data_IF_473199946259
#
_entry.id   IF_473199946259
#
_cell.length_a   1.000
_cell.length_b   1.000
_cell.length_c   1.000
_cell.angle_alpha   90.00
_cell.angle_beta   90.00
_cell.angle_gamma   90.00
#
_symmetry.space_group_name_H-M   'P 1'
#
loop_
_entity.id
_entity.type
_entity.pdbx_description
1 polymer ?
#
# COMPACT_ATOMS: atom_id res chain seq x y z
N UNK A 1 9.22 8.81 30.77
CA UNK A 1 10.18 8.59 29.70
C UNK A 1 10.52 9.59 28.26
N UNK A 2 10.71 10.14 27.99
CA UNK A 2 10.36 11.04 26.41
C UNK A 2 12.08 10.90 26.15
N UNK A 3 12.20 10.98 24.74
CA UNK A 3 13.31 10.55 24.36
C UNK A 3 13.36 11.61 23.15
N UNK A 4 13.69 12.68 23.17
CA UNK A 4 14.25 13.86 22.68
C UNK A 4 15.50 13.45 21.35
N UNK A 5 14.81 13.29 20.28
CA UNK A 5 16.62 13.23 19.09
C UNK A 5 16.44 14.81 19.04
N UNK A 6 17.52 15.31 19.35
CA UNK A 6 18.27 16.12 19.00
C UNK A 6 19.21 16.05 17.50
N UNK A 7 18.39 16.62 16.33
CA UNK A 7 19.71 17.05 15.24
C UNK A 7 20.55 18.17 15.31
N UNK A 8 21.79 17.38 15.27
CA UNK A 8 22.63 18.28 14.99
C UNK A 8 23.68 18.29 13.66
N UNK A 9 23.68 19.32 13.14
CA UNK A 9 24.47 19.47 11.65
C UNK A 9 25.38 20.45 11.88
N UNK A 10 26.78 19.60 11.91
CA UNK A 10 28.09 20.35 11.76
C UNK A 10 28.47 20.77 10.73
N UNK A 11 28.93 22.06 10.21
CA UNK A 11 30.22 22.30 9.15
C UNK A 11 29.82 23.26 8.20
N UNK A 12 29.55 24.81 8.69
CA UNK A 12 29.53 25.99 7.74
C UNK A 12 30.86 26.53 7.62
N UNK A 13 31.50 26.14 6.59
CA UNK A 13 33.15 26.42 6.54
C UNK A 13 33.20 27.37 5.24
N UNK A 14 33.44 28.61 5.27
CA UNK A 14 33.93 29.57 4.93
C UNK A 14 34.23 29.39 3.28
N UNK A 15 33.35 30.37 2.51
CA UNK A 15 33.77 30.95 0.77
C UNK A 15 35.19 31.60 0.70
N UNK A 16 35.91 30.95 -0.21
CA UNK A 16 36.66 31.92 -0.75
C UNK A 16 37.25 32.10 -1.84
N UNK A 17 37.55 33.04 -2.61
CA UNK A 17 37.28 33.58 -3.93
C UNK A 17 38.65 33.12 -4.82
N UNK A 18 38.18 32.74 -6.10
CA UNK A 18 39.22 32.13 -7.20
C UNK A 18 38.24 32.27 -8.38
N UNK A 19 38.95 33.49 -9.20
CA UNK A 19 38.61 33.48 -10.57
C UNK A 19 38.83 33.14 -11.63
N UNK A 20 38.47 32.77 -12.78
CA UNK A 20 38.46 32.36 -14.50
C UNK A 20 38.18 31.31 -14.86
N UNK A 21 37.61 31.69 -15.51
CA UNK A 21 36.76 30.19 -16.85
C UNK A 21 35.95 30.04 -17.45
N UNK A 22 35.35 30.78 -18.40
CA UNK A 22 34.69 30.78 -19.37
C UNK A 22 34.26 29.33 -19.93
N UNK A 23 32.48 28.99 -20.10
CA UNK A 23 31.98 27.98 -20.99
C UNK A 23 31.04 26.87 -19.74
N UNK A 24 29.89 27.08 -19.60
CA UNK A 24 29.11 26.14 -19.67
C UNK A 24 27.55 26.30 -20.08
N UNK A 25 27.22 25.62 -20.63
CA UNK A 25 25.60 25.53 -21.30
C UNK A 25 24.76 25.11 -20.30
N UNK A 26 23.85 25.77 -19.74
CA UNK A 26 23.03 25.05 -18.62
C UNK A 26 22.68 23.60 -18.84
N UNK A 27 23.31 23.08 -18.73
CA UNK A 27 22.65 21.79 -18.11
C UNK A 27 21.10 21.63 -17.74
N UNK A 28 20.30 21.53 -18.42
CA UNK A 28 18.88 21.34 -17.89
C UNK A 28 18.78 20.17 -17.27
N UNK A 29 19.26 19.92 -15.66
CA UNK A 29 18.80 18.87 -14.89
C UNK A 29 17.18 18.35 -15.07
N UNK A 30 16.70 17.95 -16.16
CA UNK A 30 15.42 17.24 -16.33
C UNK A 30 15.36 16.50 -15.16
N UNK A 31 14.36 16.56 -14.37
CA UNK A 31 14.00 15.75 -12.96
C UNK A 31 13.60 14.57 -13.31
N UNK A 32 14.67 13.60 -13.39
CA UNK A 32 13.86 12.10 -14.07
C UNK A 32 12.98 11.73 -12.93
N UNK A 33 11.80 12.06 -13.18
CA UNK A 33 10.48 11.26 -11.84
C UNK A 33 10.81 9.99 -12.37
N UNK A 34 11.38 9.24 -11.25
CA UNK A 34 11.63 7.56 -11.31
C UNK A 34 10.38 7.25 -11.07
N UNK A 35 8.85 7.01 -12.38
CA UNK A 35 7.63 6.00 -12.45
C UNK A 35 8.52 4.63 -12.40
N UNK A 36 7.38 3.63 -11.53
CA UNK A 36 7.84 2.21 -11.84
C UNK A 36 6.66 1.79 -12.99
N UNK A 37 5.72 2.97 -13.11
CA UNK A 37 4.82 2.12 -14.02
C UNK A 37 5.60 2.22 -15.82
N UNK A 38 5.20 1.25 -16.43
CA UNK A 38 5.87 1.72 -17.83
C UNK A 38 5.11 2.45 -18.32
N UNK A 39 5.68 3.19 -19.29
CA UNK A 39 5.66 4.43 -20.27
C UNK A 39 4.33 3.75 -21.17
N UNK A 40 3.11 4.36 -20.79
CA UNK A 40 1.79 4.32 -21.59
C UNK A 40 2.20 4.08 -23.28
N UNK A 41 2.51 2.85 -24.25
CA UNK A 41 3.14 3.34 -25.58
C UNK A 41 4.24 2.66 -25.55
N UNK A 42 5.51 2.08 -24.71
CA UNK A 42 6.64 2.02 -24.80
C UNK A 42 6.59 0.66 -25.01
N UNK A 43 6.44 -0.35 -26.01
CA UNK A 43 6.59 -1.54 -26.38
C UNK A 43 7.92 -2.12 -25.67
N UNK A 44 8.16 -3.32 -24.83
CA UNK A 44 9.23 -3.49 -24.37
C UNK A 44 10.19 -4.60 -25.52
N UNK A 45 11.37 -4.03 -26.07
CA UNK A 45 11.96 -4.64 -27.22
C UNK A 45 12.05 -5.65 -26.88
N UNK A 46 11.88 -7.16 -28.07
CA UNK A 46 11.72 -8.24 -27.35
C UNK A 46 13.43 -8.65 -27.49
N UNK A 47 14.48 -8.52 -28.28
CA UNK A 47 15.67 -8.12 -27.33
C UNK A 47 16.06 -8.23 -25.71
N UNK A 48 15.55 -6.60 -25.79
CA UNK A 48 15.41 -6.67 -23.96
C UNK A 48 15.09 -7.35 -23.41
N UNK A 49 13.89 -7.62 -23.71
CA UNK A 49 13.14 -8.74 -22.85
C UNK A 49 13.75 -10.80 -23.31
N UNK A 50 14.57 -10.73 -24.02
CA UNK A 50 15.21 -12.07 -24.35
C UNK A 50 16.58 -11.62 -23.60
N UNK A 51 17.37 -10.47 -23.36
CA UNK A 51 18.63 -10.59 -22.82
C UNK A 51 18.08 -10.39 -20.89
N UNK A 52 17.61 -10.24 -21.07
CA UNK A 52 16.94 -10.18 -19.56
C UNK A 52 16.23 -11.60 -18.91
N UNK A 53 15.60 -12.66 -19.67
CA UNK A 53 15.43 -13.63 -19.51
C UNK A 53 16.70 -14.59 -19.43
N UNK A 54 17.55 -14.19 -20.63
CA UNK A 54 19.44 -15.11 -20.99
C UNK A 54 19.49 -14.59 -19.53
N UNK A 55 20.21 -13.59 -19.14
CA UNK A 55 20.86 -12.79 -18.24
C UNK A 55 20.20 -13.90 -16.21
N UNK A 56 19.00 -14.28 -16.00
CA UNK A 56 18.60 -14.55 -15.41
C UNK A 56 17.57 -15.77 -15.34
N UNK A 57 17.91 -17.21 -15.89
CA UNK A 57 17.79 -18.37 -16.30
C UNK A 57 16.32 -18.89 -15.55
N UNK A 58 17.10 -18.33 -14.00
CA UNK A 58 16.27 -18.97 -12.75
C UNK A 58 15.15 -18.25 -12.16
N UNK A 59 15.00 -16.69 -12.93
CA UNK A 59 14.55 -15.75 -12.51
C UNK A 59 15.10 -15.20 -11.17
N UNK A 60 14.72 -13.77 -10.75
CA UNK A 60 15.22 -12.92 -9.47
C UNK A 60 15.04 -13.60 -8.62
N UNK A 61 15.75 -13.14 -7.90
CA UNK A 61 15.48 -13.25 -6.26
C UNK A 61 13.92 -13.14 -6.12
N UNK A 62 13.73 -12.01 -6.19
CA UNK A 62 12.38 -11.22 -5.62
C UNK A 62 10.83 -12.35 -6.44
N UNK A 63 11.45 -12.95 -7.48
CA UNK A 63 10.51 -13.50 -8.05
C UNK A 63 10.16 -14.87 -7.25
N UNK A 64 11.17 -15.57 -6.64
CA UNK A 64 11.66 -16.57 -5.83
C UNK A 64 10.54 -16.52 -4.52
N UNK A 65 11.01 -15.26 -3.96
CA UNK A 65 10.34 -14.67 -2.83
C UNK A 65 9.02 -14.93 -2.74
N UNK A 66 8.33 -14.40 -4.20
CA UNK A 66 7.12 -13.91 -3.85
C UNK A 66 5.86 -15.48 -4.66
N UNK A 67 6.74 -16.27 -5.27
CA UNK A 67 6.55 -17.62 -5.69
C UNK A 67 6.16 -18.37 -4.41
N UNK A 68 6.87 -18.43 -3.14
CA UNK A 68 7.18 -18.96 -2.16
C UNK A 68 6.18 -18.45 -1.08
N UNK A 69 6.18 -16.95 -0.76
CA UNK A 69 4.93 -16.43 -0.57
C UNK A 69 3.67 -17.02 -0.66
N UNK A 70 3.37 -16.77 -2.23
CA UNK A 70 2.20 -17.42 -2.79
C UNK A 70 1.92 -18.65 -2.16
N UNK A 71 2.82 -19.54 -2.33
CA UNK A 71 2.48 -20.57 -2.24
C UNK A 71 1.87 -21.05 -0.56
N UNK A 72 2.51 -20.32 0.32
CA UNK A 72 2.15 -20.32 1.30
C UNK A 72 0.99 -19.54 1.80
N UNK A 73 0.70 -18.89 1.05
CA UNK A 73 -0.67 -17.93 1.15
C UNK A 73 -1.94 -19.05 0.75
N UNK A 74 -1.37 -19.89 0.04
CA UNK A 74 -2.79 -21.20 0.07
C UNK A 74 -3.01 -21.90 1.09
N UNK A 75 -1.97 -22.02 2.01
CA UNK A 75 -2.31 -23.00 3.21
C UNK A 75 -3.27 -22.69 4.61
N UNK A 76 -4.52 -23.32 4.79
CA UNK A 76 -5.20 -22.77 5.70
C UNK A 76 -4.99 -22.31 7.21
N UNK A 77 -3.95 -22.57 7.57
CA UNK A 77 -3.26 -21.82 8.68
C UNK A 77 -2.77 -20.40 8.45
N UNK A 78 -2.10 -20.45 7.38
CA UNK A 78 -1.83 -18.77 6.72
C UNK A 78 -2.65 -17.75 6.30
N UNK A 79 -4.08 -18.24 6.12
CA UNK A 79 -5.43 -17.47 5.91
C UNK A 79 -6.08 -17.64 7.08
N UNK A 80 -6.11 -18.29 8.01
CA UNK A 80 -6.59 -18.05 9.10
C UNK A 80 -6.17 -16.61 9.56
N UNK A 81 -4.33 -16.98 10.30
CA UNK A 81 -3.69 -15.78 10.35
C UNK A 81 -3.78 -14.35 9.77
N UNK A 82 -4.26 -14.36 8.68
CA UNK A 82 -4.54 -13.06 7.61
C UNK A 82 -5.62 -12.75 7.43
N UNK A 83 -6.32 -13.13 7.89
CA UNK A 83 -7.94 -13.18 8.14
C UNK A 83 -8.05 -12.12 9.59
N UNK A 84 -7.13 -12.70 10.52
CA UNK A 84 -7.26 -11.88 11.59
C UNK A 84 -6.72 -10.32 11.48
N UNK A 85 -5.70 -10.60 10.92
CA UNK A 85 -4.53 -9.35 10.47
C UNK A 85 -5.30 -8.84 9.40
N UNK A 86 -6.31 -8.83 8.66
CA UNK A 86 -7.02 -8.52 7.18
C UNK A 86 -8.25 -7.41 7.90
N UNK A 87 -8.87 -8.19 8.89
CA UNK A 87 -9.44 -7.45 10.07
C UNK A 87 -9.29 -6.05 10.84
N UNK A 88 -8.07 -6.17 11.07
CA UNK A 88 -7.66 -5.05 12.06
C UNK A 88 -7.34 -3.87 11.03
N UNK A 89 -6.71 -4.20 9.82
CA UNK A 89 -6.41 -3.83 8.68
C UNK A 89 -7.74 -2.94 7.80
N UNK A 90 -8.81 -3.52 7.95
CA UNK A 90 -9.90 -3.65 7.33
C UNK A 90 -10.83 -1.71 8.67
N UNK A 91 -10.44 -2.42 10.06
CA UNK A 91 -10.94 -1.45 10.88
C UNK A 91 -9.94 0.05 11.02
N UNK A 92 -8.51 -0.16 10.69
CA UNK A 92 -8.02 0.80 10.69
C UNK A 92 -8.54 1.82 9.27
N UNK A 93 -8.85 0.85 8.71
CA UNK A 93 -9.36 1.77 7.01
C UNK A 93 -10.56 2.42 7.51
N UNK A 94 -11.27 2.02 7.62
CA UNK A 94 -12.57 2.56 8.49
C UNK A 94 -12.61 3.83 9.26
N UNK A 95 -11.68 3.89 10.85
CA UNK A 95 -11.34 4.56 11.65
C UNK A 95 -10.94 6.23 10.50
N UNK A 96 -9.72 5.58 9.39
CA UNK A 96 -9.02 6.16 8.91
C UNK A 96 -9.94 6.99 7.87
N UNK A 97 -10.33 6.93 7.20
CA UNK A 97 -11.30 6.65 6.18
C UNK A 97 -12.92 7.13 6.33
N UNK A 98 -13.51 6.68 7.01
CA UNK A 98 -15.04 6.89 7.09
C UNK A 98 -14.71 7.87 8.13
N UNK A 99 -14.45 7.98 9.77
CA UNK A 99 -14.36 8.89 10.50
C UNK A 99 -12.84 9.65 10.75
N UNK A 100 -12.47 9.80 10.09
CA UNK A 100 -11.54 10.81 9.57
C UNK A 100 -10.50 11.05 11.19
N UNK A 101 -9.94 9.38 11.49
CA UNK A 101 -9.16 9.84 12.80
C UNK A 101 -7.29 9.73 12.90
N UNK A 102 -7.12 10.26 11.76
CA UNK A 102 -5.91 11.10 11.10
C UNK A 102 -6.06 12.36 10.93
N UNK A 103 -6.80 12.88 11.20
CA UNK A 103 -6.91 14.32 11.85
C UNK A 103 -7.50 14.47 13.02
N UNK A 104 -7.19 14.85 14.06
CA UNK A 104 -7.44 15.42 15.08
C UNK A 104 -7.94 16.66 15.73
N UNK A 105 -8.96 17.20 15.49
CA UNK A 105 -9.56 18.85 15.76
C UNK A 105 -8.35 19.32 17.27
N UNK A 106 -8.34 18.10 17.99
CA UNK A 106 -7.56 18.44 19.43
C UNK A 106 -6.66 18.80 19.53
N UNK A 107 -5.38 19.39 20.18
CA UNK A 107 -4.02 18.80 20.56
C UNK A 107 -3.74 18.91 21.83
N UNK A 108 -3.13 17.41 21.75
CA UNK A 108 -2.63 16.93 22.80
C UNK A 108 -3.19 15.34 23.04
N UNK A 109 -1.81 14.32 23.85
CA UNK A 109 -2.55 12.76 23.42
C UNK A 109 -3.42 12.33 24.46
N UNK A 110 -4.02 12.89 25.26
CA UNK A 110 -5.02 12.48 25.87
C UNK A 110 -6.61 13.16 25.48
N UNK A 111 -6.69 13.87 24.54
CA UNK A 111 -7.64 14.86 23.93
C UNK A 111 -8.00 13.91 22.82
N UNK A 112 -6.57 13.58 22.08
CA UNK A 112 -6.82 12.58 20.78
C UNK A 112 -6.83 11.19 21.14
N UNK A 113 -6.81 10.37 22.43
CA UNK A 113 -7.24 9.16 22.95
C UNK A 113 -8.43 9.33 22.75
N UNK A 114 -9.20 10.80 24.04
CA UNK A 114 -10.73 10.23 24.02
C UNK A 114 -11.23 10.30 22.74
N UNK A 115 -10.89 11.41 21.87
CA UNK A 115 -11.91 11.04 20.50
C UNK A 115 -11.63 9.97 19.80
N UNK A 116 -10.34 9.19 19.54
CA UNK A 116 -10.57 8.06 19.40
C UNK A 116 -11.53 6.80 19.90
N UNK A 117 -11.39 6.40 21.03
CA UNK A 117 -11.83 5.93 21.83
C UNK A 117 -13.84 6.18 21.77
N UNK A 118 -14.10 7.38 21.69
CA UNK A 118 -15.31 7.79 20.97
C UNK A 118 -15.74 7.03 20.11
N UNK A 119 -14.80 7.64 19.17
CA UNK A 119 -15.07 7.11 17.43
C UNK A 119 -15.10 5.26 17.22
N UNK A 120 -14.58 4.69 18.74
CA UNK A 120 -14.10 3.22 18.40
C UNK A 120 -15.59 2.61 18.82
N UNK A 121 -16.60 3.56 19.45
CA UNK A 121 -17.65 3.19 20.03
C UNK A 121 -18.38 3.34 19.46
N UNK A 122 -18.46 4.41 18.20
CA UNK A 122 -19.53 4.60 17.51
C UNK A 122 -19.61 3.40 16.32
N UNK A 123 -18.24 3.43 15.98
CA UNK A 123 -18.22 2.11 14.96
C UNK A 123 -18.92 1.20 15.09
N UNK A 124 -18.54 0.80 16.49
CA UNK A 124 -19.24 -0.46 16.73
C UNK A 124 -20.33 -0.56 16.92
N UNK A 125 -21.30 0.33 17.40
CA UNK A 125 -22.67 0.66 17.42
C UNK A 125 -23.40 0.32 15.89
N UNK A 126 -22.33 1.17 14.80
CA UNK A 126 -22.86 1.13 13.42
C UNK A 126 -22.41 0.25 13.01
N UNK A 127 -21.85 -1.06 13.17
CA UNK A 127 -21.28 -2.19 12.93
C UNK A 127 -22.97 -3.17 13.37
N UNK A 128 -22.97 -2.82 14.46
CA UNK A 128 -24.48 -3.33 15.06
C UNK A 128 -25.74 -3.39 14.67
N UNK A 129 -25.79 -2.42 13.93
CA UNK A 129 -27.16 -1.37 13.49
C UNK A 129 -27.33 -2.22 12.21
N UNK A 130 -26.37 -2.12 11.57
CA UNK A 130 -26.03 -2.75 9.98
C UNK A 130 -26.07 -3.99 10.00
N UNK A 131 -26.30 -4.74 11.07
CA UNK A 131 -26.16 -6.39 11.33
C UNK A 131 -27.58 -6.91 10.86
N UNK A 132 -27.86 -7.47 9.97
CA UNK A 132 -29.37 -8.16 9.42
C UNK A 132 -29.34 -9.05 10.77
N UNK A 133 -30.70 -9.15 10.67
CA UNK A 133 -31.29 -10.16 11.63
C UNK A 133 -31.12 -11.57 11.51
N UNK A 134 -30.92 -12.52 12.26
CA UNK A 134 -29.70 -13.95 11.70
C UNK A 134 -30.60 -14.54 10.67
N UNK A 135 -30.04 -14.82 10.13
CA UNK A 135 -30.66 -15.66 8.40
C UNK A 135 -30.31 -14.58 7.33
N UNK A 136 -30.47 -13.56 6.92
CA UNK A 136 -30.50 -12.58 5.80
C UNK A 136 -29.21 -12.45 5.14
N UNK A 137 -28.87 -12.83 3.90
CA UNK A 137 -27.53 -12.85 3.44
C UNK A 137 -27.50 -11.49 2.80
N UNK A 138 -25.85 -10.98 3.19
CA UNK A 138 -26.26 -9.30 2.99
C UNK A 138 -26.02 -8.94 1.23
N UNK A 139 -26.89 -8.31 1.06
CA UNK A 139 -27.03 -8.05 -0.58
C UNK A 139 -25.09 -7.72 -1.41
N UNK A 140 -24.83 -8.66 -2.22
CA UNK A 140 -23.57 -8.50 -2.57
C UNK A 140 -23.49 -7.36 -3.42
N UNK A 141 -22.18 -6.81 -2.85
CA UNK A 141 -21.60 -5.74 -3.49
C UNK A 141 -21.85 -5.54 -5.33
N UNK A 142 -22.28 -4.45 -6.13
CA UNK A 142 -22.27 -4.48 -6.99
C UNK A 142 -20.69 -4.62 -7.74
N UNK A 143 -20.42 -5.70 -8.56
CA UNK A 143 -19.02 -5.93 -9.41
C UNK A 143 -18.50 -4.62 -9.85
N UNK A 144 -17.51 -4.91 -9.34
CA UNK A 144 -16.60 -3.54 -10.00
C UNK A 144 -15.98 -3.65 -11.27
N UNK A 145 -16.05 -2.42 -11.85
CA UNK A 145 -15.33 -2.49 -13.32
C UNK A 145 -14.21 -3.71 -13.83
N UNK A 146 -13.75 -3.98 -12.25
CA UNK A 146 -12.30 -4.49 -12.69
C UNK A 146 -12.86 -5.38 -12.94
N UNK A 147 -13.66 -6.08 -12.24
CA UNK A 147 -14.26 -7.62 -11.83
C UNK A 147 -15.07 -7.58 -12.89
N UNK A 148 -15.80 -7.20 -13.81
CA UNK A 148 -16.84 -7.20 -14.43
C UNK A 148 -15.93 -7.74 -15.85
N UNK A 149 -14.38 -6.73 -16.09
CA UNK A 149 -13.76 -7.42 -16.95
C UNK A 149 -12.87 -8.45 -17.27
N UNK A 150 -12.38 -9.20 -15.49
CA UNK A 150 -12.09 -10.22 -15.83
C UNK A 150 -13.48 -11.29 -15.87
N UNK A 151 -14.32 -11.09 -15.31
CA UNK A 151 -15.38 -12.14 -16.27
C UNK A 151 -15.47 -11.94 -17.77
N UNK A 152 -15.18 -11.12 -18.44
CA UNK A 152 -15.42 -10.99 -19.98
C UNK A 152 -14.29 -11.49 -20.37
N UNK A 153 -13.00 -11.35 -20.04
CA UNK A 153 -12.13 -12.07 -19.91
C UNK A 153 -11.57 -13.80 -19.54
N UNK A 154 -12.67 -14.14 -19.13
CA UNK A 154 -12.62 -15.51 -18.37
C UNK A 154 -11.16 -15.96 -17.50
N UNK A 155 -11.26 -14.85 -16.69
CA UNK A 155 -9.81 -15.01 -15.65
C UNK A 155 -10.73 -14.34 -14.47
N UNK A 156 -10.17 -15.85 -13.84
CA UNK A 156 -10.55 -16.42 -12.23
C UNK A 156 -10.47 -15.32 -11.49
N UNK A 157 -11.13 -14.94 -10.86
CA UNK A 157 -11.13 -13.78 -9.86
C UNK A 157 -10.44 -14.51 -8.66
N UNK A 158 -9.45 -13.55 -8.00
CA UNK A 158 -8.94 -13.71 -6.94
C UNK A 158 -9.92 -14.43 -5.37
N UNK A 159 -9.21 -15.00 -5.37
CA UNK A 159 -10.22 -15.49 -3.94
C UNK A 159 -9.74 -14.66 -2.76
N UNK A 160 -11.59 -13.97 -2.44
CA UNK A 160 -10.54 -13.09 -1.16
C UNK A 160 -10.69 -13.89 0.02
N UNK A 161 -9.50 -13.77 0.85
CA UNK A 161 -9.60 -14.28 1.88
C UNK A 161 -10.37 -13.86 3.42
N UNK A 162 -11.26 -13.29 2.76
CA UNK A 162 -12.48 -13.19 4.09
C UNK A 162 -13.49 -14.11 3.79
N UNK A 163 -13.18 -15.27 2.84
CA UNK A 163 -14.57 -16.20 2.11
C UNK A 163 -13.35 -17.50 3.14
N UNK A 164 -13.59 -17.69 4.24
CA UNK A 164 -13.20 -19.05 4.89
C UNK A 164 -14.07 -19.24 5.59
N UNK A 165 -14.71 -19.75 4.69
CA UNK A 165 -16.30 -20.66 5.71
C UNK A 165 -17.02 -21.16 5.03
N UNK A 166 -16.73 -22.68 3.88
CA UNK A 166 -18.10 -23.29 3.42
C UNK A 166 -17.01 -24.54 2.92
#
# INVERSE_FOLDING_TARGET
MTLSVILVFPGARAWSSGRLGLFRTPMQLSRCTLSVRPRSGEQVPSLTAQVARVSNPEGTTAMWVRVRVRAAQQTPGWKTRYAVRSGVEGTVNEFARGHGTRHCRYRGQPKAHLQHVLTAIAVNIERLSGQAATGQPSSPRPPTAFQTFLDQNEIPRSKSWRTLGT
#
